data_IF_885378212082
#
_entry.id   IF_885378212082
#
_cell.length_a   1.000
_cell.length_b   1.000
_cell.length_c   1.000
_cell.angle_alpha   90.00
_cell.angle_beta   90.00
_cell.angle_gamma   90.00
#
_symmetry.space_group_name_H-M   'P 1'
#
loop_
_entity.id
_entity.type
_entity.pdbx_description
1 polymer ?
#
# COMPACT_ATOMS: atom_id res chain seq x y z
N UNK A 1 73.28 20.56 -20.40
CA UNK A 1 73.16 21.52 -21.66
C UNK A 1 72.27 19.97 -21.96
N UNK A 2 70.77 20.34 -22.75
CA UNK A 2 70.44 21.34 -22.98
C UNK A 2 68.65 21.93 -23.45
N UNK A 3 68.02 22.72 -23.05
CA UNK A 3 66.66 23.18 -23.18
C UNK A 3 65.96 22.68 -24.67
N UNK A 4 64.98 21.78 -24.56
CA UNK A 4 63.98 22.43 -25.57
C UNK A 4 63.63 22.85 -26.86
N UNK A 5 63.61 22.23 -28.04
CA UNK A 5 62.49 22.92 -29.21
C UNK A 5 62.24 22.24 -29.65
N UNK A 6 60.70 22.67 -29.60
CA UNK A 6 59.37 22.24 -30.90
C UNK A 6 60.34 22.22 -32.34
N UNK A 7 59.04 21.06 -32.78
CA UNK A 7 58.75 21.05 -33.95
C UNK A 7 58.03 19.90 -34.66
N UNK A 8 56.76 21.03 -35.20
CA UNK A 8 55.40 20.38 -35.53
C UNK A 8 55.50 19.41 -37.10
N UNK A 9 55.20 18.61 -37.09
CA UNK A 9 54.52 17.61 -38.37
C UNK A 9 53.09 17.40 -38.87
N UNK A 10 52.56 17.72 -39.80
CA UNK A 10 51.46 17.34 -40.10
C UNK A 10 51.76 15.87 -40.77
N UNK A 11 50.77 14.90 -40.14
CA UNK A 11 50.47 13.34 -40.77
C UNK A 11 49.42 13.77 -40.99
N UNK A 12 48.55 13.15 -42.48
CA UNK A 12 47.82 12.90 -42.62
C UNK A 12 47.60 11.08 -42.39
N UNK A 13 46.85 10.51 -41.92
CA UNK A 13 46.74 9.42 -42.15
C UNK A 13 44.99 8.69 -42.21
N UNK A 14 45.23 8.81 -43.45
CA UNK A 14 44.03 7.56 -44.08
C UNK A 14 43.55 7.01 -43.42
N UNK A 15 41.63 6.74 -43.28
CA UNK A 15 41.25 5.66 -42.58
C UNK A 15 40.24 5.21 -43.29
N UNK A 16 40.41 4.66 -44.24
CA UNK A 16 39.64 3.36 -44.71
C UNK A 16 38.05 3.54 -45.12
N UNK A 17 37.59 3.51 -45.72
CA UNK A 17 35.71 3.20 -45.58
C UNK A 17 35.50 1.65 -45.70
N UNK A 18 34.70 2.09 -44.41
CA UNK A 18 33.81 0.58 -44.68
C UNK A 18 32.18 1.04 -44.72
N UNK A 19 31.68 0.81 -46.12
CA UNK A 19 30.08 1.09 -46.20
C UNK A 19 29.32 0.42 -45.06
N UNK A 20 28.78 1.41 -44.42
CA UNK A 20 27.68 0.78 -43.50
C UNK A 20 26.48 0.78 -44.30
N UNK A 21 25.47 -0.28 -44.02
CA UNK A 21 24.22 -0.06 -44.76
C UNK A 21 23.30 1.11 -44.40
N UNK A 22 22.71 1.06 -46.02
CA UNK A 22 21.55 2.46 -46.59
C UNK A 22 20.71 2.58 -44.90
N UNK A 23 20.89 3.11 -44.30
CA UNK A 23 19.69 3.90 -43.32
C UNK A 23 18.38 4.09 -44.33
N UNK A 24 17.58 2.99 -43.44
CA UNK A 24 16.33 2.95 -44.13
C UNK A 24 15.83 4.28 -43.21
N UNK A 25 15.79 5.47 -43.97
CA UNK A 25 14.75 6.35 -43.50
C UNK A 25 13.24 6.41 -43.48
N UNK A 26 12.99 6.32 -42.51
CA UNK A 26 11.42 5.93 -42.38
C UNK A 26 11.17 7.42 -43.53
N UNK A 27 10.05 6.58 -44.51
CA UNK A 27 9.68 7.78 -45.37
C UNK A 27 8.62 8.35 -44.75
N UNK A 28 8.26 9.29 -44.20
CA UNK A 28 7.62 10.61 -43.76
C UNK A 28 6.31 10.70 -44.96
N UNK A 29 5.68 10.26 -45.64
CA UNK A 29 4.97 10.37 -46.32
C UNK A 29 4.70 11.93 -46.87
N UNK A 30 5.25 12.78 -47.79
CA UNK A 30 5.06 13.61 -48.42
C UNK A 30 3.87 14.18 -48.81
N UNK A 31 3.32 14.22 -47.22
CA UNK A 31 1.29 15.38 -47.94
C UNK A 31 1.50 16.19 -49.04
N UNK A 32 0.92 16.04 -49.64
CA UNK A 32 0.94 17.05 -51.09
C UNK A 32 -0.26 18.17 -50.91
N UNK A 33 -0.22 18.74 -51.67
CA UNK A 33 -1.45 20.33 -51.14
C UNK A 33 -2.61 19.72 -51.82
N UNK A 34 -2.27 18.20 -52.66
CA UNK A 34 -3.81 18.47 -53.09
C UNK A 34 -4.67 17.27 -51.70
N UNK A 35 -3.79 16.30 -51.40
CA UNK A 35 -4.05 16.01 -49.72
C UNK A 35 -4.22 16.59 -49.15
N UNK A 36 -4.01 17.94 -48.70
CA UNK A 36 -4.45 18.57 -46.99
C UNK A 36 -5.63 19.51 -47.92
N UNK A 37 -6.06 19.81 -49.33
CA UNK A 37 -7.45 20.12 -49.52
C UNK A 37 -8.21 18.67 -49.53
N UNK A 38 -7.96 17.49 -49.80
CA UNK A 38 -8.59 16.66 -49.83
C UNK A 38 -9.21 16.18 -48.26
N UNK A 39 -8.16 16.74 -47.04
CA UNK A 39 -8.28 16.33 -45.98
C UNK A 39 -9.62 17.44 -44.92
N UNK A 40 -8.94 18.43 -45.90
CA UNK A 40 -10.19 19.67 -45.29
C UNK A 40 -11.10 19.90 -45.77
N UNK A 41 -12.03 19.14 -46.67
CA UNK A 41 -13.00 19.01 -47.15
C UNK A 41 -13.49 17.73 -46.79
N UNK A 42 -13.41 16.58 -46.40
CA UNK A 42 -13.51 15.91 -45.33
C UNK A 42 -14.28 16.09 -44.04
N UNK A 43 -12.81 16.85 -43.60
CA UNK A 43 -12.90 17.56 -42.35
C UNK A 43 -14.21 18.30 -42.22
N UNK A 44 -14.63 19.61 -42.87
CA UNK A 44 -15.66 19.90 -43.72
C UNK A 44 -17.03 19.23 -43.33
N UNK A 45 -16.93 18.21 -44.24
CA UNK A 45 -18.07 17.38 -43.99
C UNK A 45 -18.75 17.09 -43.03
N UNK A 46 -17.29 16.27 -41.99
CA UNK A 46 -18.26 15.79 -40.62
C UNK A 46 -18.10 16.78 -39.80
N UNK A 47 -17.72 17.88 -39.75
CA UNK A 47 -17.99 19.23 -38.88
C UNK A 47 -19.74 19.20 -39.25
N UNK A 48 -20.04 19.52 -41.02
CA UNK A 48 -21.58 19.45 -41.00
C UNK A 48 -22.25 18.33 -40.82
N UNK A 49 -22.20 17.40 -40.41
CA UNK A 49 -22.64 16.28 -39.79
C UNK A 49 -22.36 15.90 -38.33
N UNK A 50 -21.44 16.95 -37.76
CA UNK A 50 -21.53 17.21 -36.23
C UNK A 50 -22.78 18.23 -36.19
N UNK A 51 -22.76 19.33 -36.74
CA UNK A 51 -23.61 20.37 -36.02
C UNK A 51 -25.09 20.07 -36.82
N UNK A 52 -25.29 19.03 -37.82
CA UNK A 52 -26.46 18.60 -37.70
C UNK A 52 -27.48 17.92 -37.02
N UNK A 53 -26.66 17.00 -36.19
CA UNK A 53 -26.77 16.19 -35.22
C UNK A 53 -26.83 16.97 -33.89
N UNK A 54 -26.15 18.20 -33.43
CA UNK A 54 -26.35 18.95 -32.46
C UNK A 54 -27.49 19.64 -32.37
N UNK A 55 -28.10 20.28 -33.76
CA UNK A 55 -29.27 20.85 -34.07
C UNK A 55 -30.50 20.13 -34.04
N UNK A 56 -30.20 18.67 -34.32
CA UNK A 56 -31.51 17.56 -33.90
C UNK A 56 -31.71 16.83 -33.11
N UNK A 57 -30.78 17.34 -32.00
CA UNK A 57 -30.53 16.78 -30.50
C UNK A 57 -31.53 17.20 -29.55
N UNK A 58 -31.91 18.68 -29.89
CA UNK A 58 -33.41 18.94 -29.15
C UNK A 58 -32.70 19.59 -27.87
N UNK A 59 -31.02 19.97 -27.84
CA UNK A 59 -30.50 20.43 -26.92
C UNK A 59 -31.20 22.01 -26.51
N UNK A 60 -31.52 22.89 -27.64
CA UNK A 60 -32.06 23.83 -27.80
C UNK A 60 -33.66 23.97 -26.69
N UNK A 61 -33.85 22.69 -26.85
CA UNK A 61 -35.85 22.61 -25.35
C UNK A 61 -35.66 23.16 -24.39
N UNK A 62 -36.49 23.78 -23.63
CA UNK A 62 -36.75 23.45 -22.29
C UNK A 62 -36.76 22.04 -22.21
N UNK A 63 -35.91 22.11 -20.65
CA UNK A 63 -35.83 20.89 -20.03
C UNK A 63 -36.93 20.75 -18.73
N UNK A 64 -37.66 20.10 -18.61
CA UNK A 64 -38.86 20.26 -17.65
C UNK A 64 -39.12 19.03 -16.72
N UNK A 65 -38.88 17.95 -17.56
CA UNK A 65 -38.63 16.74 -16.85
C UNK A 65 -37.42 15.96 -17.61
N UNK A 66 -36.32 15.46 -16.43
CA UNK A 66 -35.42 15.01 -17.06
C UNK A 66 -35.20 13.24 -17.53
N UNK A 67 -37.18 13.08 -17.57
CA UNK A 67 -37.27 11.38 -18.13
C UNK A 67 -37.58 12.23 -19.44
N UNK A 68 -37.98 12.79 -19.91
CA UNK A 68 -38.17 13.07 -21.57
C UNK A 68 -36.31 13.55 -22.48
N UNK A 69 -35.45 13.07 -21.54
CA UNK A 69 -33.94 13.00 -21.99
C UNK A 69 -33.09 12.00 -21.97
N UNK A 70 -32.38 11.67 -22.84
CA UNK A 70 -31.49 10.77 -22.42
C UNK A 70 -29.93 10.81 -23.75
N UNK A 71 -29.15 9.97 -23.33
CA UNK A 71 -27.56 10.82 -24.16
C UNK A 71 -27.30 9.38 -24.66
N UNK A 72 -26.47 9.83 -26.08
CA UNK A 72 -25.53 9.14 -26.60
C UNK A 72 -24.46 8.93 -26.67
N UNK A 73 -23.11 8.43 -27.10
CA UNK A 73 -21.85 8.30 -27.14
C UNK A 73 -22.12 8.71 -28.30
N UNK A 74 -21.04 9.83 -29.10
CA UNK A 74 -20.89 10.97 -30.27
C UNK A 74 -19.50 10.85 -30.63
N UNK A 75 -19.21 10.16 -31.73
CA UNK A 75 -17.45 10.30 -32.62
C UNK A 75 -16.96 9.54 -31.98
N UNK A 76 -15.73 9.15 -32.43
CA UNK A 76 -14.80 7.87 -32.46
C UNK A 76 -13.40 8.77 -32.27
N UNK A 77 -12.89 8.55 -31.02
CA UNK A 77 -11.22 8.71 -30.99
C UNK A 77 -10.41 7.87 -31.31
N UNK A 78 -9.23 8.04 -32.04
CA UNK A 78 -8.27 7.13 -32.69
C UNK A 78 -7.69 5.66 -31.79
N UNK A 79 -7.71 5.96 -30.67
CA UNK A 79 -7.60 4.91 -29.74
C UNK A 79 -8.79 4.46 -29.37
N UNK A 80 -9.83 4.24 -29.57
CA UNK A 80 -10.99 3.72 -29.27
C UNK A 80 -11.52 4.35 -27.95
N UNK A 81 -13.24 4.81 -28.32
CA UNK A 81 -14.35 5.39 -27.61
C UNK A 81 -14.65 6.21 -28.10
N UNK A 82 -15.83 6.59 -27.61
CA UNK A 82 -16.17 8.19 -28.21
C UNK A 82 -15.27 9.35 -27.70
N UNK A 83 -15.84 10.47 -28.95
CA UNK A 83 -15.06 11.89 -28.34
C UNK A 83 -15.81 12.81 -27.52
N UNK A 84 -17.17 12.74 -27.04
CA UNK A 84 -18.19 13.05 -26.24
C UNK A 84 -19.40 12.05 -25.78
N UNK A 85 -20.04 12.78 -25.32
CA UNK A 85 -21.42 12.40 -25.01
C UNK A 85 -22.51 13.39 -25.66
N UNK A 86 -23.52 13.04 -25.93
CA UNK A 86 -24.51 14.20 -26.57
C UNK A 86 -25.35 14.12 -25.97
N UNK A 87 -26.73 14.55 -25.17
CA UNK A 87 -28.29 14.97 -25.04
C UNK A 87 -29.04 14.93 -26.07
N UNK A 88 -30.11 14.03 -26.25
CA UNK A 88 -30.85 14.60 -26.86
C UNK A 88 -32.36 13.91 -26.29
N UNK A 89 -33.50 14.77 -26.73
CA UNK A 89 -35.04 14.52 -26.23
C UNK A 89 -35.77 13.61 -26.59
N UNK A 90 -36.40 12.65 -25.83
CA UNK A 90 -36.85 11.72 -26.56
C UNK A 90 -38.04 12.21 -27.08
N UNK A 91 -38.81 13.34 -27.12
CA UNK A 91 -39.45 13.96 -28.17
C UNK A 91 -39.09 14.42 -29.44
N UNK A 92 -37.86 13.94 -30.12
CA UNK A 92 -37.43 14.04 -31.19
C UNK A 92 -37.52 12.67 -31.85
N UNK A 93 -37.31 12.90 -32.73
CA UNK A 93 -37.18 11.68 -33.63
C UNK A 93 -36.31 11.29 -33.78
N UNK A 94 -36.08 9.55 -33.01
CA UNK A 94 -35.23 9.75 -31.96
C UNK A 94 -33.88 8.79 -32.96
N UNK A 95 -34.83 7.91 -33.54
CA UNK A 95 -34.53 7.36 -34.85
C UNK A 95 -33.30 7.53 -35.67
N UNK A 96 -33.73 8.47 -36.43
CA UNK A 96 -33.66 9.78 -36.98
C UNK A 96 -31.81 9.99 -36.78
N UNK A 97 -32.39 10.86 -35.74
CA UNK A 97 -31.17 11.16 -34.61
C UNK A 97 -29.95 10.07 -34.53
N UNK A 98 -30.63 8.84 -33.76
CA UNK A 98 -29.37 7.87 -33.89
C UNK A 98 -28.74 7.02 -34.67
N UNK A 99 -29.30 7.23 -36.12
CA UNK A 99 -28.74 7.03 -36.74
C UNK A 99 -27.83 7.71 -37.74
N UNK A 100 -28.51 8.89 -37.51
CA UNK A 100 -27.23 10.04 -37.78
C UNK A 100 -26.10 10.24 -37.43
N UNK A 101 -26.02 9.82 -35.66
CA UNK A 101 -24.96 9.85 -34.80
C UNK A 101 -24.35 8.34 -35.09
N UNK A 102 -24.34 7.49 -35.24
CA UNK A 102 -24.01 6.49 -35.85
C UNK A 102 -23.16 6.48 -37.31
N UNK A 103 -23.95 7.31 -38.12
CA UNK A 103 -23.09 7.57 -39.58
C UNK A 103 -22.23 8.78 -39.09
N UNK A 104 -22.17 9.19 -38.38
CA UNK A 104 -21.10 10.39 -38.33
C UNK A 104 -20.16 9.76 -37.40
N UNK A 105 -20.36 9.07 -36.30
CA UNK A 105 -19.16 8.02 -35.75
C UNK A 105 -18.45 6.74 -36.71
N UNK A 106 -19.16 6.62 -37.53
CA UNK A 106 -18.42 5.71 -38.05
C UNK A 106 -17.73 6.18 -39.59
N UNK A 107 -18.04 7.58 -40.08
CA UNK A 107 -17.54 8.49 -41.14
C UNK A 107 -16.37 9.11 -40.49
N UNK A 108 -16.01 9.49 -39.14
CA UNK A 108 -15.06 10.04 -38.21
C UNK A 108 -13.93 8.82 -38.32
N UNK A 109 -14.26 7.59 -37.55
CA UNK A 109 -13.30 6.54 -37.81
C UNK A 109 -12.65 6.17 -38.63
N UNK A 110 -13.32 6.13 -40.13
CA UNK A 110 -12.87 6.06 -41.75
C UNK A 110 -11.75 7.24 -41.61
N UNK A 111 -12.24 8.59 -41.93
CA UNK A 111 -11.46 9.80 -41.28
C UNK A 111 -9.78 9.86 -40.34
N UNK A 112 -10.34 9.47 -39.34
CA UNK A 112 -9.24 8.82 -38.32
C UNK A 112 -8.04 7.94 -39.03
N UNK A 113 -8.46 6.79 -39.63
CA UNK A 113 -7.67 5.57 -40.22
C UNK A 113 -7.08 6.26 -41.37
N UNK A 114 -8.20 7.03 -41.86
CA UNK A 114 -6.88 7.46 -43.49
C UNK A 114 -6.12 8.55 -43.38
N UNK A 115 -6.52 9.32 -42.22
CA UNK A 115 -5.68 10.90 -42.46
C UNK A 115 -4.80 10.52 -41.02
N UNK A 116 -4.07 9.01 -40.11
CA UNK A 116 -4.14 8.49 -38.98
C UNK A 116 -4.04 9.79 -38.03
N UNK A 117 -5.09 10.29 -38.02
CA UNK A 117 -5.39 11.26 -36.75
C UNK A 117 -4.63 10.46 -35.62
N UNK A 118 -3.83 10.85 -34.51
CA UNK A 118 -3.88 10.83 -33.40
C UNK A 118 -4.50 11.66 -32.15
N UNK A 119 -5.41 10.96 -31.15
CA UNK A 119 -5.87 11.46 -30.32
C UNK A 119 -5.43 11.57 -29.20
N UNK A 120 -5.64 12.23 -28.11
CA UNK A 120 -4.45 12.43 -26.41
C UNK A 120 -5.04 10.79 -25.55
N UNK A 121 -6.04 10.12 -25.89
CA UNK A 121 -6.28 8.89 -25.46
C UNK A 121 -6.75 8.70 -24.34
N UNK A 122 -7.31 9.90 -23.90
CA UNK A 122 -7.90 10.16 -22.73
C UNK A 122 -9.33 9.39 -22.78
N UNK A 123 -9.83 8.74 -21.84
CA UNK A 123 -11.01 8.35 -21.28
C UNK A 123 -12.12 9.06 -21.04
N UNK A 124 -13.22 9.50 -21.56
CA UNK A 124 -14.43 10.38 -21.91
C UNK A 124 -15.06 9.41 -20.46
N UNK A 125 -15.35 10.38 -19.41
CA UNK A 125 -16.43 9.76 -18.45
C UNK A 125 -17.85 9.12 -19.10
N UNK A 126 -18.10 8.01 -18.65
CA UNK A 126 -19.80 7.66 -19.27
C UNK A 126 -20.59 8.29 -18.33
N UNK A 127 -22.09 9.30 -18.55
CA UNK A 127 -22.56 9.75 -17.92
C UNK A 127 -23.60 8.69 -17.44
N UNK A 128 -24.06 9.12 -15.60
CA UNK A 128 -25.20 8.62 -15.06
C UNK A 128 -26.38 8.75 -15.39
N UNK A 129 -26.84 9.61 -16.20
CA UNK A 129 -27.99 10.21 -16.21
C UNK A 129 -27.96 11.68 -16.95
N UNK A 130 -29.28 12.39 -17.30
CA UNK A 130 -29.69 13.31 -17.81
C UNK A 130 -30.42 14.00 -16.47
N UNK A 131 -29.61 15.26 -16.15
CA UNK A 131 -30.77 15.71 -15.12
C UNK A 131 -31.20 17.66 -15.99
N UNK A 132 -32.15 18.26 -15.33
CA UNK A 132 -32.72 19.56 -16.03
C UNK A 132 -32.08 20.65 -15.06
N UNK A 133 -30.78 21.43 -15.45
CA UNK A 133 -30.24 22.19 -14.60
C UNK A 133 -30.54 23.45 -15.22
N UNK A 134 -31.24 24.81 -14.55
CA UNK A 134 -31.55 26.10 -15.25
C UNK A 134 -32.28 25.80 -16.85
N UNK A 135 -33.10 24.56 -16.68
CA UNK A 135 -34.25 24.64 -17.62
C UNK A 135 -33.06 23.80 -19.13
N UNK A 136 -31.83 23.77 -18.78
CA UNK A 136 -31.25 22.87 -19.84
C UNK A 136 -31.10 21.16 -19.16
N UNK A 137 -30.94 20.63 -20.24
CA UNK A 137 -30.55 19.10 -20.02
C UNK A 137 -28.97 19.25 -20.00
N UNK A 138 -28.90 18.28 -18.93
CA UNK A 138 -27.07 18.60 -18.70
C UNK A 138 -26.86 16.94 -18.05
N UNK A 139 -25.55 16.40 -18.58
CA UNK A 139 -25.21 15.21 -18.11
C UNK A 139 -24.51 15.28 -16.75
N UNK A 140 -25.34 14.03 -16.17
CA UNK A 140 -24.80 14.18 -14.79
C UNK A 140 -24.05 12.86 -14.44
N UNK A 141 -22.66 13.08 -14.04
CA UNK A 141 -21.50 12.33 -14.06
C UNK A 141 -21.55 11.66 -12.92
N UNK A 142 -21.25 10.48 -12.39
CA UNK A 142 -21.13 9.90 -11.43
C UNK A 142 -19.57 10.50 -10.88
N UNK A 143 -19.32 10.29 -9.47
CA UNK A 143 -17.68 11.11 -8.73
C UNK A 143 -16.53 10.10 -9.37
N UNK A 144 -15.98 11.15 -9.99
CA UNK A 144 -14.67 10.02 -10.67
C UNK A 144 -13.57 9.31 -9.50
N UNK A 145 -12.93 8.61 -9.90
CA UNK A 145 -12.21 7.73 -9.05
C UNK A 145 -11.22 8.77 -7.52
N UNK A 146 -10.89 9.85 -8.09
CA UNK A 146 -10.44 10.25 -6.69
C UNK A 146 -11.04 10.77 -5.69
N UNK A 147 -12.55 11.59 -6.00
CA UNK A 147 -13.60 11.98 -5.58
C UNK A 147 -13.84 11.15 -4.63
N UNK A 148 -14.66 9.59 -5.18
CA UNK A 148 -15.00 8.42 -4.61
C UNK A 148 -13.68 7.95 -3.21
N UNK A 149 -12.41 8.24 -3.76
CA UNK A 149 -11.60 8.08 -2.68
C UNK A 149 -11.60 8.70 -1.58
N UNK A 150 -11.62 10.14 -1.85
CA UNK A 150 -11.31 10.94 -1.05
C UNK A 150 -12.42 10.59 -0.04
N UNK A 151 -13.91 9.89 -0.62
CA UNK A 151 -14.50 10.05 0.06
C UNK A 151 -14.53 8.78 1.57
N UNK A 152 -14.30 7.49 0.63
CA UNK A 152 -13.78 6.65 1.51
C UNK A 152 -12.32 6.78 2.43
N UNK A 153 -11.26 7.77 2.02
CA UNK A 153 -10.43 8.40 3.07
C UNK A 153 -11.35 8.79 4.27
N UNK A 154 -12.04 9.77 4.18
CA UNK A 154 -13.31 10.21 5.39
C UNK A 154 -13.69 9.66 6.11
N UNK A 155 -13.96 8.31 5.35
CA UNK A 155 -15.05 7.17 6.43
C UNK A 155 -13.92 6.29 7.21
N UNK A 156 -13.19 6.29 6.52
CA UNK A 156 -11.47 5.79 7.12
C UNK A 156 -11.11 6.36 8.39
N UNK A 157 -10.82 7.57 8.06
CA UNK A 157 -10.47 8.73 8.74
C UNK A 157 -11.41 8.64 10.46
N UNK A 158 -12.58 9.11 10.26
CA UNK A 158 -13.98 8.95 10.91
C UNK A 158 -14.14 7.18 12.11
N UNK A 159 -13.79 6.53 11.46
CA UNK A 159 -13.23 4.81 11.75
C UNK A 159 -12.51 5.51 13.07
N UNK A 160 -10.87 5.96 12.58
CA UNK A 160 -10.04 5.59 13.70
C UNK A 160 -10.35 6.72 14.48
N UNK A 161 -10.70 7.92 14.19
CA UNK A 161 -11.53 8.74 15.47
C UNK A 161 -12.09 7.94 16.48
N UNK A 162 -13.01 7.16 15.98
CA UNK A 162 -14.00 6.65 16.77
C UNK A 162 -13.53 5.49 17.63
N UNK A 163 -12.40 4.79 16.92
CA UNK A 163 -11.51 3.61 17.57
C UNK A 163 -11.10 3.98 18.96
N UNK A 164 -10.80 5.26 19.41
CA UNK A 164 -10.67 5.58 20.74
C UNK A 164 -8.62 5.44 20.75
N UNK A 165 -8.16 5.41 19.48
CA UNK A 165 -6.58 4.98 19.17
C UNK A 165 -5.89 6.62 19.93
N UNK A 166 -7.08 7.56 19.59
CA UNK A 166 -6.05 9.32 19.89
C UNK A 166 -6.52 9.32 21.47
N UNK A 167 -6.78 8.85 22.58
CA UNK A 167 -7.59 8.92 23.47
C UNK A 167 -6.19 8.43 24.76
N UNK A 168 -5.06 7.56 23.70
CA UNK A 168 -4.17 6.68 24.99
C UNK A 168 -4.77 5.90 24.50
N UNK A 169 -4.27 4.65 25.64
CA UNK A 169 -4.37 3.26 25.84
C UNK A 169 -4.45 2.63 27.16
N UNK A 170 -5.96 3.38 27.81
CA UNK A 170 -6.07 2.32 29.25
C UNK A 170 -7.15 1.35 29.11
N UNK A 171 -7.39 0.63 29.71
CA UNK A 171 -8.22 -0.75 30.13
C UNK A 171 -8.01 -1.68 28.53
N UNK A 172 -8.98 -2.68 28.44
CA UNK A 172 -9.62 -3.44 27.65
C UNK A 172 -9.63 -3.06 25.92
N UNK A 173 -8.62 -3.59 25.31
CA UNK A 173 -8.54 -2.95 23.74
C UNK A 173 -8.71 -4.68 22.79
N UNK A 174 -9.22 -4.26 21.88
CA UNK A 174 -9.96 -5.24 21.09
C UNK A 174 -9.41 -5.21 20.08
N UNK A 175 -9.18 -5.86 18.43
CA UNK A 175 -9.43 -5.73 16.86
C UNK A 175 -10.36 -5.52 16.42
N UNK A 176 -10.57 -5.83 15.28
CA UNK A 176 -11.41 -5.93 14.02
C UNK A 176 -10.33 -5.76 12.85
N UNK A 177 -11.27 -6.31 11.87
CA UNK A 177 -11.02 -6.60 10.26
C UNK A 177 -11.42 -5.42 9.71
N UNK A 178 -10.68 -4.39 9.07
CA UNK A 178 -10.99 -3.44 8.23
C UNK A 178 -11.11 -3.69 6.34
N UNK A 179 -11.73 -3.71 6.07
CA UNK A 179 -11.27 -3.37 4.41
C UNK A 179 -11.14 -4.66 3.45
N UNK A 180 -11.35 -4.86 2.55
CA UNK A 180 -11.83 -6.29 2.07
C UNK A 180 -10.39 -6.56 0.82
N UNK A 181 -9.72 -8.02 0.60
CA UNK A 181 -8.97 -7.80 -0.80
C UNK A 181 -9.53 -8.19 -1.55
N UNK A 182 -8.90 -8.80 -2.76
CA UNK A 182 -9.90 -9.24 -4.76
C UNK A 182 -9.77 -10.70 -3.73
N UNK A 183 -8.40 -11.11 -3.34
CA UNK A 183 -8.55 -13.23 -2.89
C UNK A 183 -9.41 -12.95 -1.70
N UNK A 184 -9.60 -12.49 -0.79
CA UNK A 184 -10.96 -12.76 -0.01
C UNK A 184 -9.42 -12.48 1.30
N UNK A 185 -10.60 -12.01 2.58
CA UNK A 185 -9.65 -12.07 3.86
C UNK A 185 -10.02 -10.00 4.17
N UNK A 186 -9.51 -9.68 5.00
CA UNK A 186 -9.11 -8.12 5.09
C UNK A 186 -8.32 -7.72 4.82
N UNK A 187 -8.05 -6.36 4.45
CA UNK A 187 -7.28 -5.39 4.31
C UNK A 187 -6.34 -4.92 4.81
N UNK A 188 -6.36 -4.61 6.19
CA UNK A 188 -6.07 -4.69 7.89
C UNK A 188 -6.78 -5.19 9.16
N UNK A 189 -6.39 -4.87 9.94
CA UNK A 189 -6.70 -4.89 11.60
C UNK A 189 -6.76 -3.76 12.19
N UNK A 190 -7.60 -3.01 13.11
CA UNK A 190 -7.97 -1.62 13.58
C UNK A 190 -7.86 -2.22 15.16
N UNK A 191 -7.32 -1.91 15.91
CA UNK A 191 -7.70 -1.81 17.65
C UNK A 191 -8.86 -1.03 17.57
N UNK A 192 -9.29 -1.19 18.86
CA UNK A 192 -10.51 -0.55 19.24
C UNK A 192 -10.78 -0.44 20.52
N UNK A 193 -11.00 0.83 21.53
CA UNK A 193 -11.05 0.64 23.09
C UNK A 193 -12.20 0.00 23.27
N UNK A 194 -12.75 -0.86 24.30
CA UNK A 194 -14.02 -1.20 24.71
C UNK A 194 -14.66 -0.48 25.66
N UNK A 195 -14.42 1.09 25.57
CA UNK A 195 -15.06 1.74 26.70
C UNK A 195 -15.95 3.04 25.31
N UNK A 196 -15.98 2.46 24.18
CA UNK A 196 -16.22 3.61 22.92
C UNK A 196 -17.45 2.79 22.58
N UNK A 197 -18.72 3.09 22.10
CA UNK A 197 -19.62 2.65 21.36
C UNK A 197 -19.69 1.66 20.37
N UNK A 198 -18.45 0.29 20.74
CA UNK A 198 -18.18 -0.53 19.90
C UNK A 198 -19.76 -0.88 18.73
N UNK A 199 -20.88 -1.00 19.29
CA UNK A 199 -21.93 -1.52 18.25
C UNK A 199 -21.68 -0.39 16.65
N UNK A 200 -21.87 1.05 17.23
CA UNK A 200 -21.75 2.21 16.00
C UNK A 200 -20.78 2.00 15.52
N UNK A 201 -19.34 1.76 16.03
CA UNK A 201 -17.89 1.89 15.66
C UNK A 201 -18.05 0.41 14.50
N UNK A 202 -18.03 -0.26 15.05
CA UNK A 202 -18.41 -1.72 14.41
C UNK A 202 -19.39 -1.71 12.94
N UNK A 203 -20.30 -0.87 12.94
CA UNK A 203 -21.42 -0.72 12.04
C UNK A 203 -20.82 0.21 10.77
N UNK A 204 -20.15 1.28 11.45
CA UNK A 204 -19.06 1.89 10.42
C UNK A 204 -18.11 1.33 9.20
N UNK A 205 -17.92 0.43 10.16
CA UNK A 205 -15.85 -0.52 9.84
C UNK A 205 -16.87 -0.95 8.37
N UNK A 206 -18.37 -2.17 8.98
CA UNK A 206 -18.68 -2.96 8.28
C UNK A 206 -19.26 -2.23 7.00
N UNK A 207 -19.38 -0.66 6.93
CA UNK A 207 -20.46 0.21 6.01
C UNK A 207 -18.97 0.30 5.27
N UNK A 208 -17.86 0.96 5.65
CA UNK A 208 -16.42 1.48 4.87
C UNK A 208 -15.84 -0.14 4.51
N UNK A 209 -16.26 -1.20 4.84
CA UNK A 209 -15.47 -2.39 4.21
C UNK A 209 -16.29 -2.51 2.80
N UNK A 210 -17.87 -2.59 3.24
CA UNK A 210 -18.46 -3.21 1.57
C UNK A 210 -18.20 -1.72 0.68
N UNK A 211 -18.18 -0.41 1.02
CA UNK A 211 -17.99 -0.03 0.16
C UNK A 211 -16.66 0.50 -0.58
N UNK A 212 -15.50 -0.12 0.01
CA UNK A 212 -13.93 -0.02 -0.08
C UNK A 212 -13.99 -1.22 -0.97
N UNK A 213 -14.71 -2.31 -0.86
CA UNK A 213 -15.12 -3.64 -1.94
C UNK A 213 -15.67 -3.27 -3.11
N UNK A 214 -16.55 -2.17 -3.26
CA UNK A 214 -17.56 -1.77 -4.77
C UNK A 214 -16.50 -0.69 -5.22
N UNK A 215 -15.52 -0.46 -4.63
CA UNK A 215 -14.69 0.56 -4.99
C UNK A 215 -14.04 -0.07 -5.86
N UNK A 216 -13.30 -1.16 -5.32
CA UNK A 216 -12.16 -1.80 -5.60
C UNK A 216 -12.78 -2.58 -7.10
N UNK A 217 -14.00 -2.99 -7.06
CA UNK A 217 -14.52 -3.67 -8.39
C UNK A 217 -14.77 -2.71 -9.12
N UNK A 218 -15.58 -1.49 -8.53
CA UNK A 218 -15.88 -0.21 -10.01
C UNK A 218 -14.67 0.20 -10.44
N UNK A 219 -13.67 0.70 -9.59
CA UNK A 219 -12.11 0.75 -10.95
C UNK A 219 -11.16 -0.37 -11.05
N UNK A 220 -11.35 -1.68 -10.88
CA UNK A 220 -10.78 -2.89 -11.28
C UNK A 220 -9.35 -2.72 -10.88
N UNK A 221 -9.44 -2.42 -9.12
CA UNK A 221 -8.34 -2.58 -8.59
C UNK A 221 -8.03 -4.07 -7.59
N UNK A 222 -6.55 -4.10 -8.18
CA UNK A 222 -6.22 -5.81 -7.63
C UNK A 222 -5.26 -5.55 -6.63
N UNK A 223 -5.74 -6.00 -5.86
CA UNK A 223 -5.15 -6.41 -4.18
C UNK A 223 -3.76 -7.30 -4.64
N UNK A 224 -3.12 -7.31 -3.73
CA UNK A 224 -2.47 -8.47 -3.54
C UNK A 224 -2.93 -9.73 -3.04
N UNK A 225 -2.12 -10.98 -3.57
CA UNK A 225 -3.30 -12.56 -2.52
C UNK A 225 -2.52 -12.85 -0.87
N UNK A 226 -1.88 -11.59 -0.66
CA UNK A 226 -0.81 -11.90 0.60
C UNK A 226 -1.85 -12.06 1.90
N UNK A 227 -2.03 -12.97 2.50
CA UNK A 227 -2.49 -13.20 3.80
C UNK A 227 -2.14 -12.36 4.90
N UNK A 228 -2.95 -11.32 4.84
CA UNK A 228 -2.67 -10.86 6.28
C UNK A 228 -2.78 -11.21 7.64
N UNK A 229 -1.55 -11.30 8.33
CA UNK A 229 -2.38 -12.21 9.64
C UNK A 229 -2.69 -11.33 10.63
N UNK A 230 -3.67 -12.47 11.61
CA UNK A 230 -4.23 -12.07 12.31
C UNK A 230 -3.71 -11.97 13.56
N UNK A 231 -4.39 -10.64 14.14
CA UNK A 231 -3.29 -10.21 15.50
C UNK A 231 -3.97 -11.18 17.10
N UNK A 232 -3.09 -11.64 17.80
CA UNK A 232 -3.62 -11.97 18.62
C UNK A 232 -4.55 -11.40 19.64
N UNK A 233 -4.04 -10.32 19.76
CA UNK A 233 -4.18 -9.49 20.95
C UNK A 233 -3.95 -7.69 20.15
N UNK A 234 -3.98 -7.06 21.76
CA UNK A 234 -4.02 -5.78 21.35
C UNK A 234 -3.55 -5.10 22.35
N UNK A 235 -1.83 -4.52 22.19
CA UNK A 235 -1.50 -4.37 24.06
C UNK A 235 -1.28 -2.68 23.97
N UNK A 236 -1.17 -2.00 24.81
CA UNK A 236 -0.45 -0.54 24.83
C UNK A 236 1.02 -0.54 25.48
N UNK A 237 1.61 -0.11 24.02
CA UNK A 237 2.68 0.49 23.88
C UNK A 237 3.32 2.01 23.85
N UNK A 238 3.65 2.46 24.56
CA UNK A 238 4.21 3.63 25.26
C UNK A 238 2.91 4.60 24.78
N UNK A 239 1.81 4.25 25.56
CA UNK A 239 0.58 4.53 25.08
C UNK A 239 -0.26 4.83 23.97
N UNK A 240 0.22 4.19 23.37
CA UNK A 240 -0.57 3.51 21.96
C UNK A 240 -0.83 2.25 21.76
N UNK A 241 -2.50 2.09 21.61
CA UNK A 241 -2.80 0.43 21.68
C UNK A 241 -1.90 0.01 20.33
N UNK A 242 -1.53 -1.07 20.39
CA UNK A 242 -1.00 -1.43 19.51
C UNK A 242 -1.39 -3.38 19.16
N UNK A 243 -1.67 -3.63 17.67
CA UNK A 243 -1.41 -5.02 17.38
C UNK A 243 -0.32 -5.90 17.47
N UNK A 244 -0.96 -7.07 18.51
CA UNK A 244 0.13 -7.58 19.26
C UNK A 244 0.35 -8.92 17.89
N UNK A 245 1.23 -9.51 17.09
CA UNK A 245 1.42 -10.73 16.36
C UNK A 245 2.41 -11.89 16.99
N UNK A 246 1.49 -13.14 16.52
CA UNK A 246 2.57 -14.34 16.88
C UNK A 246 4.29 -13.98 16.52
N UNK A 247 4.34 -13.48 15.29
CA UNK A 247 5.64 -13.13 14.90
C UNK A 247 6.45 -12.42 15.97
N UNK A 248 5.77 -11.51 16.28
CA UNK A 248 6.24 -10.90 17.57
C UNK A 248 6.98 -11.18 18.71
N UNK A 249 6.13 -12.65 19.39
CA UNK A 249 6.51 -13.50 20.18
C UNK A 249 7.27 -13.65 20.03
N UNK A 250 7.75 -14.35 18.68
CA UNK A 250 8.33 -15.62 18.52
C UNK A 250 10.05 -14.93 17.98
N UNK A 251 9.92 -13.54 17.41
CA UNK A 251 11.18 -12.79 17.65
C UNK A 251 11.49 -12.16 19.05
N UNK A 252 10.85 -11.77 20.23
CA UNK A 252 11.28 -11.33 21.09
C UNK A 252 11.89 -12.39 21.93
N UNK A 253 11.29 -13.50 21.55
CA UNK A 253 12.02 -15.08 22.59
C UNK A 253 12.98 -15.20 22.11
N UNK A 254 13.49 -15.24 20.77
CA UNK A 254 14.62 -15.35 19.88
C UNK A 254 15.73 -14.29 20.48
N UNK A 255 15.03 -13.30 20.79
CA UNK A 255 15.96 -12.09 21.46
C UNK A 255 16.83 -11.91 22.68
N UNK A 256 15.82 -12.61 23.55
CA UNK A 256 16.18 -13.43 24.80
C UNK A 256 16.88 -14.57 24.96
N UNK A 257 16.55 -15.68 24.03
CA UNK A 257 17.52 -16.51 23.62
C UNK A 257 19.31 -16.25 23.16
N UNK A 258 19.15 -15.26 22.70
CA UNK A 258 20.54 -14.88 22.38
C UNK A 258 21.17 -14.07 23.40
N UNK A 259 20.14 -12.99 23.95
CA UNK A 259 20.85 -12.65 25.70
C UNK A 259 21.59 -13.55 26.10
N UNK A 260 20.80 -14.60 26.59
CA UNK A 260 21.01 -15.53 27.42
C UNK A 260 22.21 -16.35 27.14
N UNK A 261 22.47 -16.64 25.45
CA UNK A 261 23.64 -17.50 25.45
C UNK A 261 24.57 -16.65 25.17
N UNK A 262 24.73 -15.18 25.62
CA UNK A 262 25.43 -14.06 25.07
C UNK A 262 25.86 -14.08 26.84
N UNK A 263 25.66 -13.91 27.61
CA UNK A 263 25.67 -14.09 28.87
C UNK A 263 26.58 -15.34 29.51
N UNK A 264 25.74 -16.31 29.03
CA UNK A 264 26.19 -17.45 29.22
C UNK A 264 27.46 -18.03 28.99
N UNK A 265 27.77 -17.23 27.91
CA UNK A 265 29.44 -17.17 27.10
C UNK A 265 30.51 -16.18 28.26
N UNK A 266 29.70 -14.84 28.62
CA UNK A 266 30.60 -14.07 29.26
C UNK A 266 30.62 -14.58 30.36
N UNK A 267 29.74 -15.37 31.17
CA UNK A 267 29.65 -15.97 32.51
C UNK A 267 31.39 -16.77 32.69
N UNK A 268 31.69 -16.91 31.82
CA UNK A 268 33.17 -17.68 32.37
C UNK A 268 32.76 -19.53 31.97
N UNK A 269 32.24 -19.69 31.19
CA UNK A 269 31.65 -20.87 30.88
C UNK A 269 33.04 -21.52 30.36
N UNK A 270 33.79 -21.02 29.42
CA UNK A 270 34.87 -21.17 28.78
C UNK A 270 36.52 -21.39 29.38
N UNK A 271 36.07 -20.54 30.70
CA UNK A 271 37.16 -21.00 31.32
C UNK A 271 37.34 -21.91 32.18
N UNK A 272 38.22 -22.77 32.49
CA UNK A 272 38.98 -24.02 33.63
C UNK A 272 38.40 -23.38 34.95
N UNK A 273 38.03 -24.23 35.33
CA UNK A 273 37.49 -23.80 36.95
C UNK A 273 38.35 -24.70 38.23
N UNK A 274 39.36 -24.16 38.67
CA UNK A 274 40.66 -24.74 39.49
C UNK A 274 40.65 -24.60 40.75
N UNK A 275 40.08 -23.40 41.16
CA UNK A 275 40.31 -22.54 42.51
C UNK A 275 38.46 -21.88 42.73
N UNK A 276 37.76 -22.61 43.82
CA UNK A 276 36.14 -21.83 43.68
C UNK A 276 36.87 -20.57 44.13
N UNK A 277 37.35 -20.22 45.31
CA UNK A 277 36.94 -18.78 45.28
C UNK A 277 37.24 -17.49 43.79
N UNK A 278 37.97 -17.86 42.52
CA UNK A 278 37.73 -17.16 41.82
C UNK A 278 36.23 -17.30 41.18
N UNK A 279 35.53 -17.62 41.64
CA UNK A 279 34.05 -17.82 40.79
C UNK A 279 33.26 -17.45 41.88
N UNK A 280 31.74 -16.88 41.23
CA UNK A 280 30.64 -16.70 42.49
C UNK A 280 29.63 -16.90 41.59
N UNK A 281 28.44 -16.78 42.18
CA UNK A 281 26.84 -17.20 41.56
C UNK A 281 26.54 -15.60 41.33
N UNK A 282 25.15 -15.87 40.37
CA UNK A 282 23.71 -14.89 40.52
C UNK A 282 22.76 -15.13 40.22
N UNK A 283 21.36 -14.74 40.33
CA UNK A 283 20.40 -14.76 40.20
C UNK A 283 20.06 -14.34 38.37
N UNK A 284 19.42 -15.08 37.87
CA UNK A 284 19.21 -14.69 36.20
C UNK A 284 17.51 -15.04 36.26
N UNK A 285 16.94 -14.04 35.34
CA UNK A 285 15.88 -14.34 34.40
C UNK A 285 14.32 -13.87 35.87
N UNK A 286 13.63 -13.59 35.16
CA UNK A 286 12.06 -13.51 36.05
C UNK A 286 11.00 -14.74 35.97
N UNK A 287 10.86 -15.81 36.60
CA UNK A 287 9.50 -16.13 36.76
C UNK A 287 8.44 -15.70 37.21
N UNK A 288 7.42 -15.88 36.32
CA UNK A 288 5.58 -15.36 36.21
C UNK A 288 5.79 -15.06 37.63
N UNK A 289 5.49 -15.63 38.64
CA UNK A 289 5.28 -16.02 40.27
C UNK A 289 6.17 -15.58 40.86
N UNK A 290 7.13 -14.42 40.36
CA UNK A 290 8.26 -13.70 41.05
C UNK A 290 9.33 -14.87 41.19
N UNK A 291 10.43 -14.50 41.94
CA UNK A 291 11.80 -15.08 41.64
C UNK A 291 12.91 -15.34 40.55
N UNK A 292 13.50 -15.54 40.36
CA UNK A 292 14.73 -15.92 39.28
C UNK A 292 14.16 -16.95 38.19
N UNK A 293 14.79 -17.14 37.54
CA UNK A 293 14.55 -18.23 36.36
C UNK A 293 15.72 -19.39 37.04
N UNK A 294 17.00 -19.05 37.03
CA UNK A 294 17.59 -19.82 37.71
C UNK A 294 18.81 -19.09 37.99
N UNK A 295 20.01 -19.90 38.97
CA UNK A 295 21.40 -18.98 39.36
C UNK A 295 22.38 -19.75 38.12
N UNK A 296 23.25 -18.72 37.76
CA UNK A 296 24.60 -19.12 37.10
C UNK A 296 25.55 -19.26 37.79
N UNK A 297 26.79 -19.70 37.91
CA UNK A 297 28.40 -19.20 38.18
C UNK A 297 28.74 -18.66 36.94
N UNK A 298 29.62 -17.59 37.98
CA UNK A 298 30.47 -16.89 37.13
C UNK A 298 31.74 -16.61 37.53
N UNK A 299 32.83 -16.03 36.70
CA UNK A 299 34.80 -16.30 37.41
C UNK A 299 34.47 -14.89 37.51
N UNK A 300 35.25 -14.27 38.50
CA UNK A 300 35.22 -12.93 39.07
C UNK A 300 36.23 -12.61 38.19
N UNK A 301 37.77 -13.54 37.29
CA UNK A 301 38.35 -13.05 36.53
C UNK A 301 38.00 -12.63 35.41
N UNK A 302 36.35 -12.53 35.08
CA UNK A 302 35.61 -11.26 33.60
C UNK A 302 35.34 -10.09 34.47
N UNK A 303 35.00 -9.16 33.40
CA UNK A 303 34.66 -7.58 33.43
C UNK A 303 33.05 -8.36 34.30
N UNK A 304 33.17 -8.22 35.64
CA UNK A 304 31.95 -8.26 36.11
C UNK A 304 30.61 -7.38 36.83
N UNK A 305 31.42 -6.29 36.06
CA UNK A 305 30.51 -5.32 36.00
C UNK A 305 29.25 -5.00 35.26
N UNK A 306 30.16 -5.47 33.59
CA UNK A 306 29.60 -5.66 32.42
C UNK A 306 28.64 -6.80 32.82
N UNK A 307 28.97 -7.62 33.24
CA UNK A 307 28.28 -8.74 32.96
C UNK A 307 26.70 -9.10 34.13
N UNK A 308 26.82 -8.40 35.08
CA UNK A 308 25.71 -8.15 36.48
C UNK A 308 24.80 -7.29 35.59
N UNK A 309 25.15 -6.60 34.56
CA UNK A 309 24.18 -5.42 34.09
C UNK A 309 23.92 -5.74 32.90
N UNK A 310 24.50 -6.92 32.37
CA UNK A 310 23.73 -7.60 30.91
C UNK A 310 22.72 -8.95 31.55
N UNK A 311 23.16 -9.37 32.78
CA UNK A 311 21.67 -10.09 33.60
C UNK A 311 20.94 -9.52 33.97
N UNK A 312 21.23 -8.34 34.35
CA UNK A 312 20.41 -7.20 35.35
C UNK A 312 19.17 -6.81 34.25
N UNK A 313 19.56 -6.78 32.78
CA UNK A 313 19.14 -6.09 31.32
C UNK A 313 18.36 -7.16 31.00
N UNK A 314 18.41 -8.71 30.84
CA UNK A 314 18.26 -9.81 30.64
C UNK A 314 17.13 -10.27 31.59
N UNK A 315 16.74 -10.07 32.85
CA UNK A 315 16.02 -10.42 33.62
C UNK A 315 14.92 -9.71 33.48
N UNK A 316 15.11 -7.89 33.20
CA UNK A 316 14.21 -7.06 33.52
C UNK A 316 13.51 -7.15 31.91
N UNK A 317 14.06 -7.57 30.84
CA UNK A 317 13.49 -7.61 29.41
C UNK A 317 12.61 -9.05 29.23
N UNK A 318 12.84 -10.09 30.54
CA UNK A 318 12.10 -11.20 30.41
C UNK A 318 10.72 -11.26 30.88
N UNK A 319 10.95 -10.40 32.38
CA UNK A 319 9.87 -9.70 32.91
C UNK A 319 8.90 -9.07 32.22
N UNK A 320 8.74 -8.15 31.20
CA UNK A 320 8.30 -7.26 30.53
C UNK A 320 7.98 -8.30 29.20
N UNK A 321 8.04 -9.44 29.02
CA UNK A 321 8.12 -10.44 27.82
C UNK A 321 6.89 -11.49 28.75
N UNK A 322 7.23 -11.72 29.69
CA UNK A 322 6.03 -12.39 30.85
C UNK A 322 4.92 -11.87 30.71
N UNK A 323 4.82 -10.37 31.26
CA UNK A 323 3.79 -9.39 31.43
C UNK A 323 3.42 -9.52 29.87
N UNK A 324 3.58 -9.20 28.81
CA UNK A 324 3.04 -8.84 27.52
C UNK A 324 2.41 -9.77 26.88
N UNK A 325 3.07 -11.59 27.07
CA UNK A 325 2.54 -12.47 26.29
C UNK A 325 1.75 -13.25 27.13
N UNK A 326 1.48 -13.23 28.51
CA UNK A 326 1.19 -13.94 29.40
C UNK A 326 1.55 -15.19 29.35
N UNK A 327 2.58 -15.20 30.09
CA UNK A 327 3.08 -16.41 30.34
C UNK A 327 3.01 -16.54 31.51
N UNK A 328 2.61 -18.01 31.61
CA UNK A 328 2.02 -18.93 33.02
C UNK A 328 3.77 -19.63 33.48
N UNK A 329 4.00 -19.61 34.79
CA UNK A 329 4.76 -20.69 35.48
C UNK A 329 4.01 -21.50 36.55
N UNK A 330 4.57 -22.88 36.87
CA UNK A 330 4.19 -23.77 37.75
C UNK A 330 4.34 -23.39 39.19
N UNK A 331 4.84 -21.98 39.23
CA UNK A 331 5.12 -21.45 40.61
C UNK A 331 6.27 -22.24 41.54
N UNK A 332 6.98 -23.36 40.50
CA UNK A 332 7.65 -24.00 41.13
C UNK A 332 9.35 -23.46 41.80
N UNK A 333 9.47 -22.97 43.12
CA UNK A 333 10.65 -22.33 43.69
C UNK A 333 11.56 -22.83 43.54
N UNK A 334 12.73 -22.08 42.97
CA UNK A 334 14.36 -22.83 43.13
C UNK A 334 14.71 -22.49 44.10
N UNK A 335 15.88 -23.46 44.99
CA UNK A 335 16.85 -23.35 46.03
C UNK A 335 17.85 -22.11 45.27
N UNK A 336 18.12 -21.50 46.09
CA UNK A 336 19.52 -20.83 46.25
C UNK A 336 20.65 -21.39 46.64
N UNK A 337 21.13 -21.20 45.81
CA UNK A 337 23.26 -22.17 46.03
C UNK A 337 23.82 -21.54 47.06
N UNK A 338 24.60 -22.69 47.84
CA UNK A 338 25.27 -22.13 48.91
C UNK A 338 26.71 -21.33 48.28
N UNK A 339 27.33 -22.05 47.53
CA UNK A 339 28.66 -21.75 46.90
C UNK A 339 28.48 -22.38 45.46
N UNK A 340 29.88 -21.96 44.87
CA UNK A 340 30.41 -22.51 43.28
C UNK A 340 31.58 -23.49 43.91
N UNK A 341 31.48 -24.44 43.41
CA UNK A 341 32.40 -25.27 43.45
C UNK A 341 32.99 -26.04 42.11
N UNK A 342 34.67 -25.97 42.29
CA UNK A 342 35.39 -26.58 40.99
C UNK A 342 35.32 -27.94 40.79
N UNK A 343 34.10 -28.89 39.53
CA UNK A 343 34.62 -30.21 39.66
C UNK A 343 34.37 -30.19 38.16
N UNK A 344 35.27 -31.18 37.93
CA UNK A 344 35.57 -31.88 36.76
C UNK A 344 36.27 -30.85 35.59
N UNK A 345 36.53 -29.71 36.20
CA UNK A 345 37.45 -28.46 35.42
C UNK A 345 35.88 -27.42 35.24
N UNK A 346 34.31 -27.76 36.00
CA UNK A 346 33.84 -26.68 35.50
C UNK A 346 33.33 -26.26 37.20
N UNK A 347 32.82 -24.82 36.79
CA UNK A 347 32.36 -24.25 37.64
C UNK A 347 30.77 -24.74 37.88
N UNK A 348 30.36 -25.52 39.30
CA UNK A 348 28.99 -25.80 39.59
C UNK A 348 28.40 -25.38 41.14
N UNK A 349 27.37 -25.28 40.74
CA UNK A 349 26.60 -24.84 41.71
C UNK A 349 26.49 -25.76 43.32
N UNK A 350 26.55 -25.08 44.16
CA UNK A 350 25.94 -26.52 45.47
C UNK A 350 25.35 -25.88 46.35
N UNK A 351 24.22 -26.75 46.94
CA UNK A 351 22.83 -26.43 47.10
C UNK A 351 23.09 -26.81 48.86
N UNK A 352 23.75 -27.79 48.94
CA UNK A 352 23.61 -28.39 50.56
C UNK A 352 24.87 -28.20 51.57
#
# INVERSE_FOLDING_TARGET
MKKIILAAFTICLTFTGCSSDELIKPKIPVVTKDDQSLKNEESKKLEKMYDEIVALSGNTKACMDNNDWDFTSLGSKSCGGPNEYIVYSSKINTTDFLAKVKTYTAEQEKFNSKWKIISTCDVVPVPESVDCVDGKATLVYGPDRNTEKESLKKMYDEIIALSGIANGCEGNWHFTAIGSKSCGGPQAYIPYSLKINTTAFLAKVNIYTAKQGEFDKKWKIFSTCDVVPVPESVYCVNGKATLIYQSDKITERQDLEKMYDEIITLSGKSKQCTDNKDWNFTEIGSKPCGGPQEYIPYSLKINTTDFIAKVGTYTAKQREFNQKWGINSDCELIDMPKSVDCVDGKAKLIYN
#
